data_IF_425665607200
#
_entry.id   IF_425665607200
#
_cell.length_a   1.000
_cell.length_b   1.000
_cell.length_c   1.000
_cell.angle_alpha   90.00
_cell.angle_beta   90.00
_cell.angle_gamma   90.00
#
_symmetry.space_group_name_H-M   'P 1'
#
loop_
_entity.id
_entity.type
_entity.pdbx_description
1 polymer ?
#
# COMPACT_ATOMS: atom_id res chain seq x y z
N UNK A 1 -3.30 -25.14 -21.76
CA UNK A 1 -3.98 -24.20 -22.19
C UNK A 1 -4.99 -23.73 -20.40
N UNK A 2 -4.54 -24.73 -19.36
CA UNK A 2 -5.23 -23.88 -17.95
C UNK A 2 -3.96 -23.65 -17.48
N UNK A 3 -2.81 -24.28 -17.28
CA UNK A 3 -1.26 -24.03 -16.35
C UNK A 3 -1.10 -22.66 -16.88
N UNK A 4 -0.82 -22.24 -17.94
CA UNK A 4 -0.25 -20.54 -17.95
C UNK A 4 -1.19 -19.71 -16.97
N UNK A 5 -2.60 -20.11 -17.06
CA UNK A 5 -3.34 -19.07 -16.66
C UNK A 5 -3.12 -18.52 -15.37
N UNK A 6 -2.13 -19.58 -14.38
CA UNK A 6 -1.93 -20.09 -13.30
C UNK A 6 -0.78 -19.11 -12.59
N UNK A 7 0.15 -19.08 -13.97
CA UNK A 7 1.45 -18.25 -13.91
C UNK A 7 0.79 -16.96 -14.18
N UNK A 8 -0.06 -16.19 -15.46
CA UNK A 8 -0.21 -14.86 -15.32
C UNK A 8 -1.18 -14.20 -14.29
N UNK A 9 -1.84 -15.20 -13.42
CA UNK A 9 -2.55 -14.53 -12.67
C UNK A 9 -1.41 -14.45 -11.32
N UNK A 10 -0.62 -14.97 -11.20
CA UNK A 10 -0.21 -15.37 -9.91
C UNK A 10 0.78 -13.73 -10.09
N UNK A 11 1.17 -12.77 -11.26
CA UNK A 11 1.45 -11.34 -11.43
C UNK A 11 0.53 -10.40 -11.21
N UNK A 12 -0.73 -10.54 -11.03
CA UNK A 12 -1.96 -10.00 -10.67
C UNK A 12 -1.87 -10.06 -8.98
N UNK A 13 -1.53 -8.48 -8.50
CA UNK A 13 -1.48 -8.41 -6.88
C UNK A 13 -3.55 -8.30 -6.90
N UNK A 14 -3.75 -9.06 -5.64
CA UNK A 14 -4.96 -9.47 -5.26
C UNK A 14 -5.79 -10.11 -5.56
N UNK A 15 -5.17 -11.24 -7.15
CA UNK A 15 -5.71 -12.89 -7.37
C UNK A 15 -5.51 -13.88 -6.21
N UNK A 16 -6.66 -14.60 -6.29
CA UNK A 16 -6.62 -15.94 -5.61
C UNK A 16 -4.98 -16.65 -5.97
N UNK A 17 -4.30 -16.58 -6.59
CA UNK A 17 -3.01 -17.17 -6.98
C UNK A 17 -2.00 -16.48 -6.17
N UNK A 18 -2.02 -15.15 -6.21
CA UNK A 18 -1.02 -14.26 -5.82
C UNK A 18 -1.23 -14.59 -3.92
N UNK A 19 -2.59 -14.89 -3.38
CA UNK A 19 -2.83 -14.78 -2.15
C UNK A 19 -2.55 -16.22 -1.67
N UNK A 20 -2.40 -17.10 -2.46
CA UNK A 20 -1.78 -18.27 -2.28
C UNK A 20 -0.45 -18.45 -2.10
N UNK A 21 0.28 -17.68 -3.00
CA UNK A 21 1.71 -17.28 -2.97
C UNK A 21 2.27 -16.90 -2.33
N UNK A 22 1.56 -15.56 -1.48
CA UNK A 22 2.52 -14.32 -0.49
C UNK A 22 2.11 -15.17 0.97
N UNK A 23 1.03 -16.13 1.05
CA UNK A 23 0.93 -16.70 2.63
C UNK A 23 1.69 -18.35 2.61
N UNK A 24 2.23 -18.56 1.26
CA UNK A 24 3.20 -19.88 1.31
C UNK A 24 4.66 -19.24 1.67
N UNK A 25 5.06 -18.30 0.82
CA UNK A 25 5.89 -17.41 1.13
C UNK A 25 6.28 -16.99 2.67
N UNK A 26 4.94 -16.67 3.63
CA UNK A 26 4.91 -15.91 4.60
C UNK A 26 5.43 -17.26 5.53
N UNK A 27 4.68 -18.45 5.28
CA UNK A 27 5.03 -19.51 6.27
C UNK A 27 6.00 -20.14 5.94
N UNK A 28 6.77 -20.34 4.72
CA UNK A 28 8.50 -20.84 4.30
C UNK A 28 9.10 -19.74 5.35
N UNK A 29 9.35 -18.60 5.46
CA UNK A 29 9.83 -17.47 6.55
C UNK A 29 9.76 -18.21 7.58
N UNK A 30 8.55 -18.07 8.20
CA UNK A 30 8.25 -18.57 9.51
C UNK A 30 8.87 -20.00 10.07
N UNK A 31 9.25 -20.57 9.18
CA UNK A 31 9.73 -22.12 9.30
C UNK A 31 11.33 -21.94 9.37
N UNK A 32 11.67 -21.14 8.58
CA UNK A 32 12.88 -21.04 7.90
C UNK A 32 13.64 -20.10 9.35
N UNK A 33 13.11 -19.13 9.61
CA UNK A 33 13.88 -17.92 10.69
C UNK A 33 13.35 -17.97 11.74
N UNK A 34 11.86 -18.47 11.68
CA UNK A 34 11.06 -18.13 13.31
C UNK A 34 10.07 -17.42 13.02
N UNK A 35 9.46 -17.40 14.13
CA UNK A 35 8.37 -16.25 14.48
C UNK A 35 8.71 -14.98 14.25
N UNK A 36 7.69 -13.68 13.60
CA UNK A 36 8.68 -12.33 13.21
C UNK A 36 8.65 -11.60 14.39
N UNK A 37 9.69 -11.17 14.98
CA UNK A 37 9.91 -9.84 16.18
C UNK A 37 8.80 -8.63 16.22
N UNK A 38 8.74 -8.67 14.72
CA UNK A 38 7.65 -7.23 14.76
C UNK A 38 6.60 -7.89 13.23
N UNK A 39 5.11 -7.46 13.74
CA UNK A 39 4.26 -7.47 12.71
C UNK A 39 3.77 -5.75 12.69
N UNK A 40 3.27 -5.51 11.66
CA UNK A 40 3.59 -4.08 11.31
C UNK A 40 1.59 -3.91 10.46
N UNK A 41 0.92 -3.25 10.25
CA UNK A 41 -0.19 -2.98 9.59
C UNK A 41 -0.48 -1.27 9.22
N UNK A 42 -0.43 -0.85 7.80
CA UNK A 42 -0.43 0.70 8.22
C UNK A 42 -1.50 0.95 6.70
N UNK A 43 -2.63 1.60 7.23
CA UNK A 43 -3.69 2.36 5.97
C UNK A 43 -3.54 3.50 5.32
N UNK A 44 -4.30 3.65 4.61
CA UNK A 44 -3.93 5.09 3.99
C UNK A 44 -5.03 6.15 4.04
N UNK A 45 -4.52 7.46 4.68
CA UNK A 45 -5.39 7.93 5.58
C UNK A 45 -5.26 9.29 3.99
N UNK A 46 -6.00 8.46 3.20
CA UNK A 46 -6.41 9.73 1.51
C UNK A 46 -7.09 10.66 2.01
N UNK A 47 -7.86 10.63 2.81
CA UNK A 47 -8.88 11.72 3.11
C UNK A 47 -8.10 13.19 3.89
N UNK A 48 -7.20 12.72 4.62
CA UNK A 48 -6.47 14.27 5.79
C UNK A 48 -5.18 14.67 5.21
N UNK A 49 -4.65 13.88 3.94
CA UNK A 49 -3.02 13.64 3.95
C UNK A 49 -2.90 14.90 2.80
N UNK A 50 -2.71 15.71 2.91
CA UNK A 50 -2.41 17.24 2.19
C UNK A 50 -1.67 16.82 0.76
N UNK A 51 -0.52 16.36 0.38
CA UNK A 51 -0.02 15.82 -0.12
C UNK A 51 -1.15 14.55 -1.48
N UNK A 52 -1.89 14.14 -0.72
CA UNK A 52 -2.87 13.40 -1.43
C UNK A 52 -3.87 14.16 -2.08
N UNK A 53 -3.91 15.64 -1.24
CA UNK A 53 -5.30 16.75 -1.56
C UNK A 53 -4.25 17.10 -2.81
N UNK A 54 -3.03 17.14 -2.98
CA UNK A 54 -2.51 18.23 -3.59
C UNK A 54 -2.40 17.50 -5.39
N UNK A 55 -2.03 15.68 -5.02
CA UNK A 55 -1.80 15.43 -6.29
C UNK A 55 -3.32 15.04 -7.02
N UNK A 56 -4.75 14.98 -6.10
CA UNK A 56 -6.01 14.84 -6.26
C UNK A 56 -6.19 16.44 -7.37
N UNK A 57 -5.84 17.60 -6.57
CA UNK A 57 -6.32 18.99 -7.15
C UNK A 57 -5.28 18.76 -8.57
N UNK A 58 -4.11 18.15 -8.62
CA UNK A 58 -3.54 18.38 -9.89
C UNK A 58 -4.17 17.05 -10.91
N UNK A 59 -4.53 16.09 -10.43
CA UNK A 59 -4.82 15.22 -11.36
C UNK A 59 -6.64 15.92 -12.10
N UNK A 60 -7.38 16.89 -11.05
CA UNK A 60 -8.41 17.62 -11.48
C UNK A 60 -8.25 18.47 -12.31
N UNK A 61 -6.85 18.94 -12.57
CA UNK A 61 -6.49 20.32 -13.23
C UNK A 61 -6.93 21.71 -12.57
N UNK A 62 -6.80 21.76 -11.33
CA UNK A 62 -6.71 22.55 -10.45
C UNK A 62 -5.47 22.81 -9.39
N UNK A 63 -4.37 23.09 -10.10
CA UNK A 63 -3.24 23.29 -9.44
C UNK A 63 -2.93 23.78 -8.18
N UNK A 64 -3.29 25.27 -8.43
CA UNK A 64 -3.22 26.96 -7.73
C UNK A 64 -4.37 26.47 -6.44
N UNK A 65 -5.39 26.12 -6.47
CA UNK A 65 -6.24 25.63 -5.55
C UNK A 65 -5.91 25.19 -4.06
N UNK A 66 -6.05 25.85 -3.07
CA UNK A 66 -5.03 25.70 -1.27
C UNK A 66 -5.79 24.04 -1.20
N UNK A 67 -5.04 23.31 -0.53
CA UNK A 67 -5.18 21.97 0.16
C UNK A 67 -6.08 22.14 1.34
N UNK A 68 -5.65 22.88 1.85
CA UNK A 68 -6.19 23.26 3.57
C UNK A 68 -8.32 23.44 3.13
N UNK A 69 -8.40 24.16 1.97
CA UNK A 69 -9.55 24.43 2.29
C UNK A 69 -10.86 23.84 1.29
N UNK A 70 -10.11 22.75 0.73
CA UNK A 70 -10.55 21.49 0.83
C UNK A 70 -11.23 20.45 1.69
N UNK A 71 -12.89 20.90 1.50
CA UNK A 71 -13.58 20.24 2.83
C UNK A 71 -14.16 18.77 2.64
N UNK A 72 -13.97 17.88 3.32
CA UNK A 72 -13.84 16.53 3.29
C UNK A 72 -14.66 15.66 2.47
N UNK A 73 -16.17 16.09 2.24
CA UNK A 73 -16.61 15.80 1.03
C UNK A 73 -16.52 15.70 -0.53
N UNK A 74 -15.59 16.83 -0.59
CA UNK A 74 -14.83 17.23 -1.92
C UNK A 74 -14.03 16.40 -2.08
N UNK A 75 -13.32 16.20 -1.18
CA UNK A 75 -11.78 15.55 -1.42
C UNK A 75 -12.26 13.62 -1.34
N UNK A 76 -13.75 13.78 -1.02
CA UNK A 76 -13.82 12.00 -1.17
C UNK A 76 -14.08 11.88 -2.45
N UNK A 77 -14.93 12.65 -3.07
CA UNK A 77 -15.53 12.62 -4.44
C UNK A 77 -14.20 12.35 -5.40
N UNK A 78 -13.17 13.23 -5.14
CA UNK A 78 -11.87 13.48 -5.89
C UNK A 78 -11.28 12.13 -5.84
N UNK A 79 -11.17 11.58 -4.27
CA UNK A 79 -10.42 10.21 -4.39
C UNK A 79 -11.56 9.27 -4.99
N UNK A 80 -13.05 9.33 -5.00
CA UNK A 80 -13.63 7.57 -5.74
C UNK A 80 -13.51 8.53 -7.32
N UNK A 81 -13.36 9.69 -8.17
CA UNK A 81 -12.96 9.88 -9.16
C UNK A 81 -11.61 9.64 -9.76
N UNK A 82 -10.20 9.01 -8.56
CA UNK A 82 -9.38 9.40 -9.49
C UNK A 82 -8.50 8.24 -8.86
N UNK A 83 -9.34 6.90 -8.46
CA UNK A 83 -8.27 6.15 -7.88
C UNK A 83 -7.15 5.33 -8.06
N UNK A 84 -6.44 6.15 -9.26
CA UNK A 84 -5.02 5.37 -9.65
C UNK A 84 -4.13 6.43 -8.82
N UNK A 85 -4.36 7.66 -8.79
CA UNK A 85 -3.74 8.88 -8.21
C UNK A 85 -3.54 8.81 -6.88
N UNK A 86 -4.78 8.01 -6.17
CA UNK A 86 -4.75 7.95 -4.58
C UNK A 86 -3.86 6.31 -4.77
N UNK A 87 -3.97 5.34 -5.08
CA UNK A 87 -3.46 4.00 -5.43
C UNK A 87 -1.92 4.74 -5.25
N UNK A 88 -1.48 5.62 -6.47
CA UNK A 88 -0.20 6.09 -7.07
C UNK A 88 0.70 6.87 -5.82
N UNK A 89 -0.23 7.43 -5.07
CA UNK A 89 0.43 8.47 -3.95
C UNK A 89 0.63 7.42 -2.71
N UNK A 90 -0.66 6.57 -2.46
CA UNK A 90 0.20 5.81 -1.06
C UNK A 90 0.90 4.52 -1.32
N UNK A 91 1.12 4.26 -2.35
CA UNK A 91 2.71 3.40 -2.97
C UNK A 91 3.79 4.26 -2.54
N UNK A 92 4.12 5.38 -3.25
CA UNK A 92 5.10 6.17 -2.60
C UNK A 92 5.36 6.38 -1.56
N UNK A 93 4.64 6.63 -1.04
CA UNK A 93 4.03 6.83 0.84
C UNK A 93 4.72 5.67 1.57
N UNK A 94 4.34 4.44 1.22
CA UNK A 94 4.63 3.52 1.53
C UNK A 94 6.01 2.96 1.62
N UNK A 95 6.30 3.02 -0.08
CA UNK A 95 7.82 3.13 -0.42
C UNK A 95 8.69 3.69 0.36
N UNK A 96 8.33 4.77 0.47
CA UNK A 96 9.38 5.91 1.41
C UNK A 96 9.17 5.32 2.98
N UNK A 97 8.64 5.14 3.45
CA UNK A 97 8.47 4.57 4.52
C UNK A 97 9.31 3.06 5.10
N UNK A 98 8.65 2.19 3.60
CA UNK A 98 9.79 0.90 4.04
C UNK A 98 10.80 1.06 4.03
N UNK A 99 11.43 2.08 2.99
CA UNK A 99 13.31 2.51 3.05
C UNK A 99 13.56 2.84 3.71
N UNK A 100 12.65 4.24 4.61
CA UNK A 100 12.85 4.48 6.11
C UNK A 100 13.26 3.40 7.30
N UNK A 101 12.06 2.68 7.30
CA UNK A 101 12.07 1.63 8.03
C UNK A 101 13.83 0.38 7.73
N UNK A 102 13.89 -0.02 6.69
CA UNK A 102 15.25 -0.74 6.45
C UNK A 102 16.37 -0.05 6.98
N UNK A 103 16.68 1.19 6.51
CA UNK A 103 17.76 2.43 6.17
C UNK A 103 18.14 2.70 8.03
N UNK A 104 17.36 2.60 8.68
CA UNK A 104 17.34 3.27 10.08
C UNK A 104 17.50 1.89 11.18
N UNK A 105 18.50 1.94 11.90
CA UNK A 105 18.81 0.72 12.39
C UNK A 105 18.32 1.28 14.17
N UNK A 106 17.87 2.18 14.27
CA UNK A 106 17.18 2.39 15.75
C UNK A 106 15.41 2.53 15.79
N UNK A 107 14.69 2.26 14.60
CA UNK A 107 13.74 2.14 14.26
C UNK A 107 13.07 0.09 14.78
N UNK A 108 14.36 -0.72 14.73
CA UNK A 108 13.61 -2.16 15.09
C UNK A 108 15.46 -2.46 16.44
N UNK A 109 15.58 -1.69 16.60
CA UNK A 109 16.58 -1.86 18.25
C UNK A 109 17.84 -2.20 17.29
N UNK A 110 18.13 -2.37 15.69
CA UNK A 110 19.09 -2.87 15.31
C UNK A 110 18.79 -3.20 13.53
N UNK A 111 19.98 -3.35 12.99
CA UNK A 111 19.91 -3.74 11.36
C UNK A 111 18.67 -4.65 11.39
N UNK A 112 18.18 -4.21 10.44
CA UNK A 112 16.81 -5.54 9.39
C UNK A 112 17.51 -6.58 8.74
N UNK A 113 17.31 -7.54 9.06
CA UNK A 113 17.73 -9.11 8.42
C UNK A 113 17.41 -9.56 7.17
N UNK A 114 16.05 -9.74 8.01
CA UNK A 114 14.80 -10.39 7.00
C UNK A 114 13.56 -9.61 7.08
N UNK A 115 12.75 -9.27 5.85
CA UNK A 115 11.47 -9.08 6.04
C UNK A 115 10.67 -9.29 4.86
N UNK A 116 9.65 -8.94 5.09
CA UNK A 116 8.45 -9.72 4.11
C UNK A 116 6.91 -8.80 4.24
N UNK A 117 6.69 -8.10 2.88
CA UNK A 117 5.58 -7.40 3.13
C UNK A 117 4.65 -7.26 1.75
N UNK A 118 3.61 -7.79 1.88
CA UNK A 118 2.66 -7.46 0.76
C UNK A 118 1.61 -6.11 0.66
N UNK A 119 0.82 -6.28 -0.19
CA UNK A 119 0.34 -5.00 0.04
C UNK A 119 -1.01 -5.18 -0.69
N UNK A 120 -2.24 -5.21 0.13
CA UNK A 120 -3.72 -5.26 -0.10
C UNK A 120 -4.63 -4.09 -0.91
N UNK A 121 -4.62 -3.92 -2.31
CA UNK A 121 -5.54 -3.40 -2.65
C UNK A 121 -7.05 -3.51 -2.39
N UNK A 122 -7.98 -2.84 -1.57
CA UNK A 122 -9.81 -3.50 -1.21
C UNK A 122 -10.57 -2.98 -2.92
N UNK A 123 -10.95 -3.43 -3.58
CA UNK A 123 -11.71 -3.87 -4.44
C UNK A 123 -12.95 -2.91 -4.04
N UNK A 124 -13.21 -2.51 -3.67
CA UNK A 124 -14.58 -1.22 -3.04
C UNK A 124 -14.13 -0.89 -1.56
N UNK A 125 -14.39 0.87 -1.80
CA UNK A 125 -14.56 1.72 -0.47
C UNK A 125 -12.95 1.98 0.38
N UNK A 126 -12.43 2.82 0.29
CA UNK A 126 -11.56 3.64 1.31
C UNK A 126 -10.66 2.08 1.31
N UNK A 127 -9.18 2.42 1.49
CA UNK A 127 -8.20 2.10 1.56
C UNK A 127 -7.48 1.37 2.77
N UNK A 128 -8.55 0.30 3.45
CA UNK A 128 -8.44 0.09 4.64
C UNK A 128 -7.48 -1.44 4.19
N UNK A 129 -6.35 -1.02 4.62
CA UNK A 129 -5.03 -2.19 4.48
C UNK A 129 -5.22 -3.08 5.96
N UNK A 130 -5.87 -4.22 5.63
CA UNK A 130 -5.90 -6.04 6.30
C UNK A 130 -4.32 -6.51 6.38
N UNK A 131 -4.39 -7.20 7.07
CA UNK A 131 -3.50 -8.28 7.35
C UNK A 131 -3.66 -9.44 7.66
#
# INVERSE_FOLDING_TARGET
>A
MVDDIHLYLKNIRGSATYWKTAHNELIAQIRCLGPPHYSLTFSCNDLNWLDMRKALLIADGRPNKDTNELGIYATQRLVEMYPIVVRRQCMIRVNALVTFMLNNDEVFCGIVQDYWWRIEFQNRRSPTCIW
#
